data_IF_970699501421
#
_entry.id   IF_970699501421
#
_cell.length_a   1.000
_cell.length_b   1.000
_cell.length_c   1.000
_cell.angle_alpha   90.00
_cell.angle_beta   90.00
_cell.angle_gamma   90.00
#
_symmetry.space_group_name_H-M   'P 1'
#
loop_
_entity.id
_entity.type
_entity.pdbx_description
1 polymer ?
#
# COMPACT_ATOMS: atom_id res chain seq x y z
N UNK A 1 -7.29 -13.99 -18.38
CA UNK A 1 -7.15 -14.68 -17.41
C UNK A 1 -7.56 -13.78 -16.04
N UNK A 2 -8.27 -14.24 -15.12
CA UNK A 2 -8.61 -13.38 -13.98
C UNK A 2 -7.77 -12.79 -12.98
N UNK A 3 -7.76 -11.55 -12.73
CA UNK A 3 -7.35 -11.24 -11.77
C UNK A 3 -7.00 -11.56 -10.43
N UNK A 4 -7.87 -12.22 -9.95
CA UNK A 4 -7.83 -13.48 -8.54
C UNK A 4 -8.02 -14.61 -8.96
N UNK A 5 -7.56 -15.09 -9.95
CA UNK A 5 -6.74 -16.34 -10.07
C UNK A 5 -4.88 -15.98 -10.38
N UNK A 6 -4.60 -14.62 -10.49
CA UNK A 6 -3.43 -14.20 -10.51
C UNK A 6 -2.90 -14.01 -9.23
N UNK A 7 -3.94 -13.47 -8.46
CA UNK A 7 -4.00 -13.25 -6.82
C UNK A 7 -3.36 -14.55 -5.90
N UNK A 8 -3.67 -15.64 -7.02
CA UNK A 8 -3.63 -17.08 -5.72
C UNK A 8 -2.41 -17.43 -5.95
N UNK A 9 -1.87 -17.18 -7.25
CA UNK A 9 -0.20 -17.53 -7.20
C UNK A 9 0.77 -17.10 -6.31
N UNK A 10 0.19 -15.66 -6.22
CA UNK A 10 1.42 -15.02 -5.56
C UNK A 10 1.55 -15.70 -3.82
N UNK A 11 2.57 -15.52 -3.12
CA UNK A 11 3.30 -15.93 -2.22
C UNK A 11 3.26 -15.02 -1.78
N UNK A 12 2.30 -15.26 -0.32
CA UNK A 12 1.73 -13.73 0.40
C UNK A 12 2.61 -13.79 1.79
N UNK A 13 3.70 -14.43 1.98
CA UNK A 13 4.52 -14.60 3.22
C UNK A 13 5.95 -15.23 2.65
N UNK A 14 6.59 -14.34 3.38
CA UNK A 14 8.10 -14.36 2.95
C UNK A 14 9.26 -13.72 3.97
N UNK A 15 10.42 -14.71 4.23
CA UNK A 15 11.10 -13.87 4.79
C UNK A 15 11.95 -12.90 3.60
N UNK A 16 12.21 -11.36 4.43
CA UNK A 16 13.25 -10.98 3.43
C UNK A 16 14.90 -11.03 4.23
N UNK A 17 15.55 -10.46 3.17
CA UNK A 17 17.15 -10.69 3.58
C UNK A 17 17.41 -10.83 4.69
N UNK A 18 16.91 -9.91 5.53
CA UNK A 18 17.34 -9.04 6.97
C UNK A 18 16.72 -10.20 8.04
N UNK A 19 15.69 -11.11 7.60
CA UNK A 19 15.41 -12.31 8.15
C UNK A 19 13.80 -11.55 8.83
N UNK A 20 13.72 -10.66 8.56
CA UNK A 20 11.87 -10.15 8.63
C UNK A 20 11.07 -11.02 8.05
N UNK A 21 9.97 -11.62 8.90
CA UNK A 21 8.75 -11.96 7.95
C UNK A 21 7.61 -11.13 7.77
N UNK A 22 7.45 -11.08 6.26
CA UNK A 22 7.08 -10.38 5.58
C UNK A 22 5.69 -10.51 4.94
N UNK A 23 4.90 -9.97 5.05
CA UNK A 23 2.71 -10.30 4.42
C UNK A 23 2.39 -9.16 3.57
N UNK A 24 2.31 -10.15 2.28
CA UNK A 24 1.57 -9.38 1.15
C UNK A 24 0.16 -9.58 1.26
N UNK A 25 -0.28 -8.51 1.33
CA UNK A 25 -2.52 -8.41 1.13
C UNK A 25 -2.66 -7.39 0.60
N UNK A 26 -3.44 -6.86 0.28
CA UNK A 26 -4.29 -6.15 -0.52
C UNK A 26 -4.41 -4.70 0.69
N UNK A 27 -4.69 -3.98 -0.07
CA UNK A 27 -5.13 -2.53 1.14
C UNK A 27 -6.81 -2.73 1.74
N UNK A 28 -7.18 -2.21 2.68
CA UNK A 28 -8.38 -2.09 3.41
C UNK A 28 -8.20 -0.82 3.75
N UNK A 29 -9.74 -0.74 4.18
CA UNK A 29 -9.86 0.30 4.42
C UNK A 29 -9.84 1.07 5.26
N UNK A 30 -9.38 -0.02 6.32
CA UNK A 30 -8.89 0.05 8.45
C UNK A 30 -7.28 0.97 7.90
N UNK A 31 -6.33 0.71 6.46
CA UNK A 31 -4.79 1.36 6.71
C UNK A 31 -4.62 2.48 6.69
N UNK A 32 -5.50 3.54 6.18
CA UNK A 32 -5.76 4.79 5.94
C UNK A 32 -4.55 5.71 6.87
N UNK A 33 -4.96 5.52 8.41
CA UNK A 33 -4.35 6.20 9.10
C UNK A 33 -2.51 5.47 9.11
N UNK A 34 -2.70 4.58 8.91
CA UNK A 34 -0.78 3.70 8.63
C UNK A 34 -0.40 4.34 7.25
N UNK A 35 -0.86 4.35 6.27
CA UNK A 35 -0.30 4.73 5.02
C UNK A 35 -0.16 6.34 4.76
N UNK A 36 -1.13 6.67 5.52
CA UNK A 36 -0.89 8.25 5.64
C UNK A 36 0.17 8.75 6.18
N UNK A 37 0.44 8.40 7.71
CA UNK A 37 1.61 8.25 8.74
C UNK A 37 2.98 7.61 7.39
N UNK A 38 3.00 6.56 7.02
CA UNK A 38 3.89 6.32 6.24
C UNK A 38 4.58 7.07 5.19
N UNK A 39 3.77 7.86 3.83
CA UNK A 39 3.85 9.22 3.41
C UNK A 39 4.33 10.37 3.86
N UNK A 40 4.24 10.54 5.09
CA UNK A 40 4.21 12.00 5.89
C UNK A 40 5.73 11.84 6.41
N UNK A 41 6.63 10.56 6.81
CA UNK A 41 7.47 10.18 7.27
C UNK A 41 8.78 10.26 6.28
N UNK A 42 8.64 10.36 5.07
CA UNK A 42 9.23 10.24 3.65
C UNK A 42 9.69 11.78 3.43
N UNK A 43 11.36 11.74 3.20
CA UNK A 43 11.63 12.90 2.49
C UNK A 43 11.20 13.51 1.41
N UNK A 44 10.84 14.63 1.51
CA UNK A 44 10.65 15.59 0.36
C UNK A 44 10.58 15.26 -1.50
N UNK A 45 11.90 15.16 -1.62
CA UNK A 45 12.49 14.59 -2.77
C UNK A 45 11.80 13.02 -3.26
N UNK A 46 11.62 12.53 -2.16
CA UNK A 46 10.53 10.81 -2.81
C UNK A 46 9.05 11.17 -3.27
N UNK A 47 8.85 12.38 -2.13
CA UNK A 47 7.54 12.64 -2.69
C UNK A 47 6.65 13.60 -4.26
N UNK A 48 8.14 14.02 -4.65
CA UNK A 48 7.91 14.46 -5.97
C UNK A 48 7.66 13.47 -6.76
N UNK A 49 8.03 12.35 -6.71
CA UNK A 49 7.83 11.32 -7.49
C UNK A 49 6.08 10.66 -7.97
N UNK A 50 5.30 10.75 -6.59
CA UNK A 50 4.14 10.56 -6.76
C UNK A 50 2.82 11.20 -7.60
N UNK A 51 2.08 11.00 -8.32
CA UNK A 51 0.83 11.46 -9.55
C UNK A 51 -0.05 12.67 -8.29
N UNK A 52 0.30 12.07 -7.26
CA UNK A 52 -1.02 12.70 -6.55
C UNK A 52 -0.27 12.72 -4.97
N UNK A 53 -1.04 14.18 -4.53
CA UNK A 53 -0.73 14.41 -3.07
C UNK A 53 -0.29 13.41 -1.93
N UNK A 54 0.16 12.57 -1.71
CA UNK A 54 -0.04 11.58 -1.22
C UNK A 54 -0.07 11.69 0.61
N UNK A 55 0.46 12.92 0.67
CA UNK A 55 0.17 13.81 2.30
C UNK A 55 -0.86 14.19 2.87
N UNK A 56 -1.82 14.18 1.05
CA UNK A 56 -3.22 14.92 1.94
C UNK A 56 -4.21 13.29 2.38
N UNK A 57 -4.81 13.47 3.21
CA UNK A 57 -5.79 13.10 3.95
C UNK A 57 -7.12 12.35 2.89
N UNK A 58 -7.86 13.12 2.27
CA UNK A 58 -8.83 13.44 1.50
C UNK A 58 -8.18 12.17 0.23
N UNK A 59 -6.96 12.18 -0.33
CA UNK A 59 -6.17 10.99 -1.41
C UNK A 59 -6.03 9.90 -0.64
N UNK A 60 -5.15 9.86 0.26
CA UNK A 60 -5.52 8.35 1.29
C UNK A 60 -6.51 7.70 1.37
N UNK A 61 -7.78 8.56 2.09
CA UNK A 61 -8.91 8.00 2.52
C UNK A 61 -9.67 7.28 0.88
N UNK A 62 -9.56 8.41 0.14
CA UNK A 62 -10.18 7.51 -1.35
C UNK A 62 -9.45 6.41 -1.71
N UNK A 63 -8.66 6.40 -1.86
CA UNK A 63 -7.75 5.13 -2.08
C UNK A 63 -8.23 3.96 -1.06
N UNK A 64 -7.86 4.16 0.23
CA UNK A 64 -8.27 2.84 0.95
C UNK A 64 -10.14 2.64 0.94
N UNK A 65 -11.54 3.83 0.42
CA UNK A 65 -12.58 3.46 0.39
C UNK A 65 -12.93 2.72 -0.70
N UNK A 66 -12.07 3.04 -2.20
CA UNK A 66 -12.46 2.73 -3.17
C UNK A 66 -11.88 1.82 -3.85
N UNK A 67 -11.42 0.66 -3.21
CA UNK A 67 -10.62 -0.49 -3.50
C UNK A 67 -11.51 -1.33 -4.26
N UNK A 68 -11.47 -1.61 -5.55
CA UNK A 68 -11.96 -2.30 -6.31
C UNK A 68 -11.20 -3.90 -6.37
N UNK A 69 -11.59 -5.04 -6.02
CA UNK A 69 -10.69 -6.43 -6.10
C UNK A 69 -11.16 -6.99 -7.27
#
# INVERSE_FOLDING_TARGET
>A
MSFELALKEIEKSFTADDGIEMQIRPLEAGDEKALLGFFKNLPQPELMFFKHRVTDSEVIKAWCENIEL
#
